data_IF_687578325649
#
_entry.id   IF_687578325649
#
_cell.length_a   1.000
_cell.length_b   1.000
_cell.length_c   1.000
_cell.angle_alpha   90.00
_cell.angle_beta   90.00
_cell.angle_gamma   90.00
#
_symmetry.space_group_name_H-M   'P 1'
#
loop_
_entity.id
_entity.type
_entity.pdbx_description
1 polymer ?
#
# COMPACT_ATOMS: atom_id res chain seq x y z
N UNK A 1 -21.33 -4.59 1.72
CA UNK A 1 -20.23 -6.08 0.98
C UNK A 1 -20.42 -5.87 0.03
N UNK A 2 -21.25 -5.65 -1.09
CA UNK A 2 -20.75 -5.23 -2.94
C UNK A 2 -19.95 -4.36 -3.01
N UNK A 3 -20.10 -3.34 -2.05
CA UNK A 3 -19.11 -1.84 -2.49
C UNK A 3 -17.63 -2.56 -1.71
N UNK A 4 -17.40 -3.03 -0.77
CA UNK A 4 -16.23 -3.96 0.00
C UNK A 4 -15.74 -4.69 -1.19
N UNK A 5 -16.43 -5.44 -1.88
CA UNK A 5 -15.93 -6.53 -2.67
C UNK A 5 -15.39 -6.12 -3.70
N UNK A 6 -15.95 -4.51 -4.12
CA UNK A 6 -15.11 -4.17 -5.47
C UNK A 6 -16.30 -5.03 -7.11
N UNK A 7 -16.97 -5.49 -6.62
CA UNK A 7 -17.70 -6.08 -7.81
C UNK A 7 -17.04 -6.70 -8.16
N UNK A 8 -15.99 -7.50 -7.78
CA UNK A 8 -15.48 -8.89 -8.06
C UNK A 8 -16.06 -10.22 -7.58
N UNK A 9 -16.59 -11.04 -8.70
CA UNK A 9 -17.40 -12.23 -8.19
C UNK A 9 -16.86 -12.98 -7.41
N UNK A 10 -15.56 -13.57 -7.30
CA UNK A 10 -14.68 -14.07 -6.53
C UNK A 10 -14.63 -13.66 -5.21
N UNK A 11 -14.48 -12.40 -4.94
CA UNK A 11 -14.60 -11.78 -3.44
C UNK A 11 -16.08 -11.60 -3.14
N UNK A 12 -16.71 -11.75 -3.64
CA UNK A 12 -18.42 -11.76 -3.34
C UNK A 12 -18.39 -13.49 -2.93
N UNK A 13 -18.11 -14.37 -3.82
CA UNK A 13 -18.45 -15.36 -3.46
C UNK A 13 -17.71 -16.08 -2.29
N UNK A 14 -16.58 -15.52 -1.71
CA UNK A 14 -15.64 -15.83 -0.44
C UNK A 14 -16.19 -15.30 0.40
N UNK A 15 -16.62 -13.76 0.78
CA UNK A 15 -17.00 -13.23 1.66
C UNK A 15 -18.76 -13.64 1.48
N UNK A 16 -19.45 -14.11 0.54
CA UNK A 16 -20.72 -14.80 1.09
C UNK A 16 -20.50 -15.91 1.75
N UNK A 17 -19.79 -16.63 0.90
CA UNK A 17 -19.34 -17.73 2.49
C UNK A 17 -18.87 -17.70 3.72
N UNK A 18 -17.73 -16.85 4.30
CA UNK A 18 -17.75 -16.43 5.40
C UNK A 18 -18.55 -15.53 6.09
N UNK A 19 -19.74 -14.82 4.93
CA UNK A 19 -21.01 -14.59 6.31
C UNK A 19 -22.00 -15.37 6.39
N UNK A 20 -22.14 -16.52 5.58
CA UNK A 20 -23.15 -17.61 5.39
C UNK A 20 -24.03 -17.71 7.07
N UNK A 21 -22.64 -18.01 7.93
CA UNK A 21 -23.33 -18.63 9.15
C UNK A 21 -23.17 -17.73 10.11
N UNK A 22 -23.09 -16.23 9.32
CA UNK A 22 -23.00 -15.23 10.67
C UNK A 22 -24.08 -14.42 10.63
N UNK A 23 -24.62 -13.95 11.99
CA UNK A 23 -25.62 -13.46 12.48
C UNK A 23 -25.74 -12.12 11.68
N UNK A 24 -26.88 -11.36 11.32
CA UNK A 24 -27.01 -10.05 10.39
C UNK A 24 -26.18 -8.87 11.44
N UNK A 25 -26.92 -9.33 12.65
CA UNK A 25 -26.47 -8.16 13.45
C UNK A 25 -24.41 -8.06 13.80
N UNK A 26 -23.95 -8.84 13.11
CA UNK A 26 -22.29 -9.12 13.42
C UNK A 26 -22.18 -9.17 12.14
N UNK A 27 -22.78 -8.41 10.99
CA UNK A 27 -22.29 -8.33 9.45
C UNK A 27 -21.43 -6.81 9.42
N UNK A 28 -22.07 -6.05 10.21
CA UNK A 28 -20.86 -4.44 10.22
C UNK A 28 -20.17 -4.55 10.94
N UNK A 29 -19.46 -5.38 12.30
CA UNK A 29 -18.61 -5.42 12.86
C UNK A 29 -17.65 -6.68 11.74
N UNK A 30 -18.08 -7.43 11.27
CA UNK A 30 -16.99 -8.17 10.42
C UNK A 30 -16.48 -7.38 8.99
N UNK A 31 -17.55 -6.38 8.47
CA UNK A 31 -17.21 -5.55 7.52
C UNK A 31 -16.13 -4.34 8.01
N UNK A 32 -16.44 -3.75 9.56
CA UNK A 32 -15.24 -3.03 9.72
C UNK A 32 -13.90 -4.02 10.00
N UNK A 33 -14.13 -4.88 10.30
CA UNK A 33 -12.89 -6.27 10.96
C UNK A 33 -11.77 -6.39 9.29
N UNK A 34 -13.09 -6.62 8.15
CA UNK A 34 -12.72 -6.70 6.93
C UNK A 34 -11.58 -5.55 6.31
N UNK A 35 -11.88 -3.83 6.46
CA UNK A 35 -11.62 -3.19 6.47
C UNK A 35 -10.28 -3.23 6.70
N UNK A 36 -9.72 -3.49 8.13
CA UNK A 36 -8.88 -3.04 8.98
C UNK A 36 -7.43 -4.57 8.25
N UNK A 37 -8.42 -6.00 8.45
CA UNK A 37 -7.77 -6.66 8.13
C UNK A 37 -8.10 -7.72 6.95
N UNK A 38 -7.76 -7.44 5.75
CA UNK A 38 -8.46 -8.13 4.70
C UNK A 38 -8.85 -9.87 4.79
N UNK A 39 -9.81 -10.34 4.24
CA UNK A 39 -9.91 -11.88 4.25
C UNK A 39 -8.71 -12.57 3.56
N UNK A 40 -8.54 -13.54 4.20
CA UNK A 40 -6.95 -14.41 3.84
C UNK A 40 -7.10 -14.70 2.46
N UNK A 41 -8.30 -15.46 2.34
CA UNK A 41 -8.70 -16.45 1.43
C UNK A 41 -8.83 -15.56 -0.15
N UNK A 42 -9.49 -14.06 -0.35
CA UNK A 42 -9.39 -13.42 -1.26
C UNK A 42 -7.63 -12.51 -1.17
N UNK A 43 -7.38 -12.40 -0.48
CA UNK A 43 -6.08 -11.90 -1.06
C UNK A 43 -5.26 -13.21 -1.10
N UNK A 44 -5.23 -14.56 -0.97
CA UNK A 44 -4.52 -15.35 -1.48
C UNK A 44 -4.55 -15.64 -3.16
N UNK A 45 -5.80 -15.43 -3.57
CA UNK A 45 -6.60 -15.18 -4.69
C UNK A 45 -5.80 -14.36 -5.84
N UNK A 46 -6.42 -13.04 -5.06
CA UNK A 46 -5.25 -11.88 -5.47
C UNK A 46 -3.53 -11.71 -5.80
N UNK A 47 -3.13 -12.20 -4.61
CA UNK A 47 -1.80 -12.45 -4.51
C UNK A 47 -1.12 -12.96 -5.91
N UNK A 48 -1.58 -14.29 -6.07
CA UNK A 48 -1.47 -14.79 -7.31
C UNK A 48 -0.98 -13.98 -8.81
N UNK A 49 -1.66 -13.28 -9.45
CA UNK A 49 -1.34 -12.54 -9.96
C UNK A 49 0.10 -11.49 -9.76
N UNK A 50 0.08 -11.26 -8.71
CA UNK A 50 1.33 -10.57 -8.13
C UNK A 50 2.53 -11.69 -7.58
N UNK A 51 2.36 -12.62 -7.32
CA UNK A 51 3.56 -13.82 -7.27
C UNK A 51 3.94 -14.26 -8.67
N UNK A 52 3.25 -14.26 -9.88
CA UNK A 52 3.83 -14.65 -10.87
C UNK A 52 4.35 -13.55 -11.77
N UNK A 53 4.61 -12.32 -11.04
CA UNK A 53 5.58 -11.15 -11.90
C UNK A 53 6.77 -12.33 -11.58
N UNK A 54 8.04 -12.13 -12.28
CA UNK A 54 9.01 -12.41 -12.45
C UNK A 54 10.10 -11.30 -12.11
N UNK A 55 10.20 -9.82 -12.13
CA UNK A 55 11.05 -8.94 -11.52
C UNK A 55 10.76 -8.93 -10.27
N UNK A 56 11.59 -8.98 -9.67
CA UNK A 56 11.84 -8.15 -8.03
C UNK A 56 10.96 -6.61 -8.37
N UNK A 57 11.66 -6.08 -9.33
CA UNK A 57 11.44 -4.72 -9.51
C UNK A 57 10.15 -4.58 -10.31
N UNK A 58 9.55 -5.26 -10.71
CA UNK A 58 8.26 -5.35 -11.06
C UNK A 58 7.26 -5.50 -9.73
N UNK A 59 7.32 -6.28 -9.16
CA UNK A 59 7.04 -6.43 -7.14
C UNK A 59 7.25 -5.46 -6.61
N UNK A 60 8.12 -4.85 -6.65
CA UNK A 60 8.59 -3.23 -5.81
C UNK A 60 7.84 -1.83 -6.24
N UNK A 61 8.03 -1.79 -7.92
CA UNK A 61 7.13 -0.56 -8.72
C UNK A 61 5.45 -0.95 -7.78
N UNK A 62 4.81 -2.50 -7.80
CA UNK A 62 3.59 -2.41 -7.82
C UNK A 62 3.39 -2.52 -5.88
N UNK A 63 4.04 -2.39 -5.19
CA UNK A 63 3.88 -2.01 -3.88
C UNK A 63 4.12 -0.70 -3.48
N UNK A 64 5.07 0.25 -4.49
CA UNK A 64 5.34 1.58 -3.94
C UNK A 64 4.01 2.25 -4.79
N UNK A 65 3.33 1.80 -5.85
CA UNK A 65 2.08 2.34 -6.51
C UNK A 65 1.28 1.78 -5.45
N UNK A 66 0.72 1.31 -4.88
CA UNK A 66 0.09 0.68 -4.04
C UNK A 66 -0.07 1.75 -2.34
N UNK A 67 0.83 1.76 -2.10
CA UNK A 67 1.16 2.73 -1.27
C UNK A 67 1.23 4.49 -1.40
N UNK A 68 1.71 5.07 -2.35
CA UNK A 68 1.78 6.39 -2.63
C UNK A 68 1.35 6.78 -3.74
N UNK A 69 1.36 6.06 -4.74
CA UNK A 69 0.80 6.53 -6.48
C UNK A 69 0.10 6.82 -6.73
N UNK A 70 -1.00 5.90 -6.24
CA UNK A 70 -2.77 5.91 -7.04
C UNK A 70 -3.10 7.53 -7.30
N UNK A 71 -3.77 8.01 -7.88
CA UNK A 71 -3.96 9.28 -8.29
C UNK A 71 -3.14 9.95 -8.85
N UNK A 72 -1.79 9.73 -9.02
CA UNK A 72 -0.54 10.97 -9.71
C UNK A 72 -0.90 10.32 -11.16
N UNK A 73 0.05 11.38 -11.53
CA UNK A 73 0.23 10.91 -13.04
C UNK A 73 1.02 10.01 -13.29
N UNK A 74 0.90 9.18 -14.26
CA UNK A 74 1.88 8.12 -14.99
C UNK A 74 3.11 8.28 -15.64
N UNK A 75 3.32 9.62 -15.78
CA UNK A 75 4.37 9.98 -16.50
C UNK A 75 5.30 10.57 -15.21
N UNK A 76 5.19 11.43 -14.18
CA UNK A 76 5.45 11.60 -13.24
C UNK A 76 5.85 10.56 -12.41
N UNK A 77 5.57 9.78 -12.09
CA UNK A 77 5.13 8.14 -11.04
C UNK A 77 6.57 7.73 -11.81
N UNK A 78 6.42 7.35 -13.19
CA UNK A 78 7.65 6.68 -14.26
C UNK A 78 9.19 7.12 -13.93
N UNK A 79 8.94 8.40 -14.00
CA UNK A 79 9.89 9.69 -13.58
C UNK A 79 10.72 9.39 -12.20
N UNK A 80 9.64 9.46 -11.37
CA UNK A 80 10.31 9.45 -9.45
C UNK A 80 10.98 8.47 -9.34
N UNK A 81 10.25 6.92 -9.83
CA UNK A 81 10.69 5.41 -10.11
C UNK A 81 11.83 5.20 -10.86
N UNK A 82 11.72 5.64 -11.97
CA UNK A 82 13.39 5.85 -12.95
C UNK A 82 14.14 6.65 -11.92
N UNK A 83 14.26 7.90 -11.17
CA UNK A 83 14.90 7.88 -10.19
C UNK A 83 15.24 7.14 -9.30
N UNK A 84 15.13 6.26 -9.02
CA UNK A 84 15.00 5.17 -7.59
C UNK A 84 15.77 3.87 -8.40
N UNK A 85 16.07 4.22 -9.86
CA UNK A 85 16.61 2.84 -10.39
C UNK A 85 15.90 1.87 -11.23
N UNK A 86 14.53 1.85 -10.87
CA UNK A 86 13.30 0.92 -10.85
C UNK A 86 13.13 0.49 -12.79
N UNK A 87 13.68 1.29 -13.79
CA UNK A 87 13.11 1.23 -15.24
C UNK A 87 11.41 0.99 -15.43
N UNK A 88 10.74 1.90 -14.63
CA UNK A 88 9.35 1.66 -14.46
C UNK A 88 8.72 2.21 -15.57
N UNK A 89 9.06 2.43 -16.65
CA UNK A 89 8.70 2.54 -18.15
C UNK A 89 8.20 0.65 -18.27
N UNK A 90 8.99 -0.02 -18.01
CA UNK A 90 9.38 -1.55 -18.50
C UNK A 90 8.04 -2.55 -17.57
N UNK A 91 8.25 -2.19 -16.15
CA UNK A 91 7.56 -2.39 -15.08
C UNK A 91 6.12 -2.14 -14.79
N UNK A 92 5.79 -0.49 -15.16
CA UNK A 92 4.71 -0.52 -15.42
C UNK A 92 3.82 -0.92 -16.31
N UNK A 93 4.51 -0.97 -17.42
CA UNK A 93 3.71 -1.80 -18.68
C UNK A 93 3.19 -3.18 -18.36
N UNK A 94 4.09 -3.99 -17.69
CA UNK A 94 3.72 -5.38 -17.65
C UNK A 94 2.47 -5.33 -16.39
N UNK A 95 2.60 -4.66 -15.57
CA UNK A 95 1.04 -4.33 -14.50
C UNK A 95 -0.04 -4.18 -15.62
N UNK A 96 0.12 -3.56 -16.42
CA UNK A 96 -0.94 -3.07 -17.15
C UNK A 96 -1.37 -4.19 -17.91
N UNK A 97 -0.47 -5.47 -18.43
CA UNK A 97 -0.70 -6.21 -19.88
C UNK A 97 -1.02 -7.47 -18.28
N UNK A 98 -0.97 -7.39 -16.83
CA UNK A 98 -1.64 -8.17 -16.09
C UNK A 98 -2.60 -7.59 -15.74
N UNK A 99 -3.15 -6.65 -16.06
CA UNK A 99 -4.48 -6.29 -14.99
C UNK A 99 -4.24 -5.42 -13.73
N UNK A 100 -2.97 -5.56 -13.39
CA UNK A 100 -2.77 -4.92 -11.81
C UNK A 100 -2.72 -3.67 -11.57
N UNK A 101 -2.89 -2.92 -13.07
CA UNK A 101 -3.02 -1.20 -12.50
C UNK A 101 -3.93 -0.80 -14.03
N UNK A 102 -4.19 0.34 -13.89
CA UNK A 102 -5.14 0.44 -14.81
C UNK A 102 -4.96 2.25 -14.69
N UNK A 103 -5.39 3.20 -16.06
CA UNK A 103 -4.97 4.42 -16.00
C UNK A 103 -6.24 4.92 -16.59
N UNK A 104 -7.01 6.51 -15.74
CA UNK A 104 -7.66 7.08 -16.01
C UNK A 104 -7.93 7.80 -17.35
N UNK A 105 -9.08 8.36 -17.81
CA UNK A 105 -8.95 9.90 -18.66
C UNK A 105 -8.04 10.69 -18.78
N UNK A 106 -7.87 10.91 -17.06
CA UNK A 106 -6.89 12.01 -16.86
C UNK A 106 -5.27 11.93 -16.83
N UNK A 107 -4.95 10.67 -17.53
CA UNK A 107 -3.55 10.04 -17.43
C UNK A 107 -3.11 9.89 -15.64
N UNK A 108 -4.30 9.49 -14.97
CA UNK A 108 -3.70 9.09 -13.90
C UNK A 108 -3.62 7.58 -13.57
N UNK A 109 -2.73 6.90 -12.19
CA UNK A 109 -2.95 5.87 -12.31
C UNK A 109 -4.14 5.45 -11.06
N UNK A 110 -4.49 4.56 -11.57
CA UNK A 110 -5.48 3.87 -10.82
C UNK A 110 -5.28 2.32 -10.28
N UNK A 111 -5.44 1.50 -8.99
CA UNK A 111 -5.07 0.67 -8.78
C UNK A 111 -6.94 -0.03 -8.52
N UNK A 112 -7.25 -0.98 -8.25
CA UNK A 112 -8.33 -1.50 -7.80
C UNK A 112 -8.44 -1.82 -6.61
N UNK A 113 -9.36 -1.62 -5.51
CA UNK A 113 -9.33 -0.98 -4.27
C UNK A 113 -8.59 -2.40 -3.40
N UNK A 114 -9.09 -3.81 -4.06
CA UNK A 114 -8.62 -4.95 -3.38
C UNK A 114 -6.89 -5.15 -3.88
N UNK A 115 -6.98 -4.39 -4.91
CA UNK A 115 -5.42 -4.91 -5.37
C UNK A 115 -4.41 -4.33 -4.74
N UNK A 116 -4.93 -2.77 -3.76
CA UNK A 116 -3.89 -1.41 -3.27
C UNK A 116 -4.02 -2.22 -2.20
N UNK A 117 -5.24 -2.54 -1.70
CA UNK A 117 -5.49 -3.51 -0.28
C UNK A 117 -4.44 -4.78 0.20
N UNK A 118 -3.93 -5.24 -1.24
CA UNK A 118 -3.53 -6.59 -1.08
C UNK A 118 -2.20 -6.28 -1.48
N UNK A 119 -1.55 -5.34 -1.62
CA UNK A 119 -0.20 -4.67 -1.62
C UNK A 119 -0.10 -3.75 -0.26
N UNK A 120 -0.76 -3.53 -0.03
CA UNK A 120 -0.51 -2.72 1.72
C UNK A 120 -0.52 -3.98 2.55
N UNK A 121 -1.51 -4.98 2.37
CA UNK A 121 -1.49 -6.17 3.24
C UNK A 121 -0.07 -6.69 3.06
N UNK A 122 0.74 -6.68 2.03
CA UNK A 122 1.93 -7.88 1.73
C UNK A 122 2.44 -6.67 2.82
N UNK A 123 3.08 -5.66 2.75
CA UNK A 123 3.75 -4.60 4.21
C UNK A 123 3.89 -4.48 5.24
N UNK A 124 2.11 -4.89 5.55
CA UNK A 124 1.80 -4.73 6.77
C UNK A 124 2.03 -6.29 7.58
N UNK A 125 2.24 -7.00 6.82
CA UNK A 125 2.59 -8.52 6.74
C UNK A 125 4.45 -8.79 7.55
N UNK A 126 5.26 -7.74 6.76
CA UNK A 126 6.47 -7.53 7.02
C UNK A 126 7.21 -7.82 8.75
N UNK A 127 5.94 -7.02 9.13
CA UNK A 127 5.85 -6.37 10.58
C UNK A 127 4.57 -5.96 11.05
N UNK A 128 3.76 -6.56 11.59
CA UNK A 128 2.22 -6.49 12.08
C UNK A 128 2.12 -5.30 13.47
N UNK A 129 2.92 -5.48 14.37
CA UNK A 129 3.13 -4.79 15.34
C UNK A 129 4.24 -3.43 15.44
N UNK A 130 5.59 -3.72 14.57
CA UNK A 130 6.47 -3.13 14.43
C UNK A 130 6.24 -2.49 13.52
N UNK A 131 5.83 -1.03 12.84
CA UNK A 131 5.08 -0.50 11.49
C UNK A 131 6.90 -0.05 11.17
N UNK A 132 8.14 0.28 11.68
CA UNK A 132 9.58 0.87 11.74
C UNK A 132 10.26 0.02 10.97
N UNK A 133 9.73 -1.19 11.26
CA UNK A 133 10.55 -2.26 10.48
C UNK A 133 9.61 -2.89 9.33
N UNK A 134 8.74 -1.86 8.78
CA UNK A 134 7.97 -2.09 7.26
C UNK A 134 8.84 -1.22 6.17
N UNK A 135 8.88 -2.03 5.05
CA UNK A 135 9.78 -1.29 4.34
C UNK A 135 9.03 -0.21 3.35
N UNK A 136 7.98 0.10 3.97
CA UNK A 136 6.77 1.16 3.17
C UNK A 136 6.13 1.72 4.19
N UNK A 137 6.28 2.98 4.65
CA UNK A 137 5.39 3.73 5.42
C UNK A 137 4.32 4.69 4.77
N UNK A 138 2.68 4.45 4.92
CA UNK A 138 1.94 4.92 4.20
C UNK A 138 0.88 6.20 4.88
N UNK A 139 0.34 5.57 5.95
CA UNK A 139 -0.01 5.94 7.31
C UNK A 139 0.10 7.20 8.20
N UNK A 140 -0.32 8.32 7.69
CA UNK A 140 0.42 9.81 8.34
C UNK A 140 0.52 9.51 10.04
N UNK A 141 -0.46 9.27 10.71
CA UNK A 141 -0.07 8.93 12.04
C UNK A 141 0.71 8.23 12.92
N UNK A 142 1.02 6.66 12.04
CA UNK A 142 2.05 5.75 12.06
C UNK A 142 3.24 6.88 12.04
N UNK A 143 3.85 7.28 10.77
CA UNK A 143 4.96 8.08 10.32
C UNK A 143 5.13 9.59 11.28
N UNK A 144 3.78 9.94 11.76
CA UNK A 144 4.38 11.18 12.89
C UNK A 144 4.56 10.65 14.22
N UNK A 145 3.77 9.38 14.46
CA UNK A 145 4.20 8.98 15.98
C UNK A 145 6.20 8.46 15.65
N UNK A 146 6.39 8.00 14.74
CA UNK A 146 8.01 7.74 14.71
C UNK A 146 8.81 8.24 14.53
N UNK A 147 8.21 9.35 13.47
CA UNK A 147 9.32 10.29 13.41
C UNK A 147 9.12 11.48 14.71
N UNK A 148 8.18 11.91 15.50
CA UNK A 148 8.53 12.41 16.69
C UNK A 148 9.05 12.11 18.31
N UNK A 149 9.12 10.78 17.99
CA UNK A 149 9.60 9.91 19.18
C UNK A 149 11.38 9.02 18.63
N UNK A 150 12.54 9.62 18.95
CA UNK A 150 13.52 8.74 18.68
C UNK A 150 13.89 7.67 18.87
N UNK A 151 13.06 7.08 19.93
CA UNK A 151 13.51 5.94 20.49
C UNK A 151 12.07 4.91 19.82
N UNK A 152 11.69 5.16 18.91
CA UNK A 152 10.57 4.44 18.33
C UNK A 152 11.45 4.04 16.98
N UNK A 153 12.66 4.30 16.55
CA UNK A 153 13.21 3.99 15.42
C UNK A 153 14.62 2.92 15.45
N UNK A 154 13.94 1.88 16.18
CA UNK A 154 14.32 0.47 16.03
C UNK A 154 13.61 -0.30 14.74
N UNK A 155 14.68 -0.60 13.98
CA UNK A 155 14.33 -1.24 12.22
C UNK A 155 13.77 -0.23 11.40
N UNK A 156 14.23 0.92 11.66
CA UNK A 156 14.00 2.15 10.38
C UNK A 156 14.99 2.25 9.44
N UNK A 157 15.79 1.45 9.44
CA UNK A 157 16.60 0.85 8.69
C UNK A 157 16.37 0.15 7.28
N UNK A 158 14.77 -0.57 7.65
CA UNK A 158 14.04 -1.34 6.73
C UNK A 158 13.49 -0.74 5.57
N UNK A 159 12.86 0.81 6.49
CA UNK A 159 12.55 1.80 5.32
C UNK A 159 12.43 1.99 4.06
N UNK A 160 11.87 1.70 2.80
CA UNK A 160 12.57 2.17 1.72
C UNK A 160 11.65 3.08 1.11
N UNK A 161 10.29 3.19 1.68
CA UNK A 161 9.71 4.55 1.25
C UNK A 161 8.71 4.78 2.19
N UNK A 162 8.29 6.15 2.33
CA UNK A 162 8.26 6.51 3.10
C UNK A 162 6.47 7.97 2.74
N UNK A 163 6.11 7.76 3.16
CA UNK A 163 4.55 8.84 2.35
C UNK A 163 3.90 9.61 3.88
N UNK A 164 4.41 11.48 4.28
CA UNK A 164 3.90 11.96 4.91
C UNK A 164 2.92 13.06 4.27
N UNK A 165 1.57 12.85 5.12
CA UNK A 165 0.51 14.15 4.50
C UNK A 165 0.66 15.17 5.91
N UNK A 166 0.65 16.42 5.90
CA UNK A 166 0.81 17.24 7.07
C UNK A 166 -1.00 17.40 7.45
N UNK A 167 -1.30 17.56 8.58
CA UNK A 167 -2.20 17.99 9.35
C UNK A 167 -2.56 19.30 8.70
N UNK A 168 -3.61 19.28 8.23
CA UNK A 168 -3.97 21.15 7.56
C UNK A 168 -3.63 22.19 8.91
N UNK A 169 -3.88 21.67 10.55
CA UNK A 169 -3.97 22.66 11.64
C UNK A 169 -3.10 22.22 12.57
N UNK A 170 -2.21 20.99 12.35
CA UNK A 170 -1.20 21.06 13.51
C UNK A 170 0.28 21.25 12.82
N UNK A 171 0.77 21.97 14.03
CA UNK A 171 2.02 21.81 13.69
C UNK A 171 2.86 20.58 14.67
N UNK A 172 2.95 19.73 12.97
CA UNK A 172 4.22 18.72 13.59
C UNK A 172 5.52 18.81 13.54
N UNK A 173 6.18 18.90 14.74
CA UNK A 173 7.33 18.80 14.95
C UNK A 173 8.27 17.72 14.85
N UNK A 174 8.37 17.36 12.95
CA UNK A 174 9.72 16.14 12.70
C UNK A 174 11.11 16.52 13.28
N UNK A 175 11.83 15.53 14.14
CA UNK A 175 12.88 15.36 14.30
C UNK A 175 13.63 14.50 12.95
N UNK A 176 14.35 15.39 12.53
CA UNK A 176 15.34 15.29 11.02
C UNK A 176 16.47 14.11 11.50
N UNK A 177 16.79 14.27 12.84
CA UNK A 177 17.71 13.04 12.88
C UNK A 177 17.20 11.56 12.89
N UNK A 178 15.69 11.38 12.94
CA UNK A 178 15.23 10.32 12.21
C UNK A 178 15.60 9.43 11.10
N UNK A 179 15.79 10.67 10.33
CA UNK A 179 16.00 9.98 8.75
C UNK A 179 17.69 9.45 8.70
N UNK A 180 18.47 10.09 9.67
CA UNK A 180 19.63 9.08 9.65
C UNK A 180 20.10 7.86 9.82
N UNK A 181 18.64 7.26 10.57
CA UNK A 181 18.72 5.83 10.41
C UNK A 181 17.76 4.87 9.15
N UNK A 182 17.24 5.79 8.51
CA UNK A 182 16.42 5.30 7.29
C UNK A 182 17.59 5.20 6.01
N UNK A 183 18.78 4.67 6.14
CA UNK A 183 19.87 4.75 5.07
C UNK A 183 18.96 3.72 3.72
N UNK A 184 17.95 2.65 3.84
CA UNK A 184 17.65 2.32 2.59
C UNK A 184 16.77 3.22 1.95
N UNK A 185 16.43 4.35 3.01
CA UNK A 185 15.24 5.22 2.16
C UNK A 185 15.11 6.20 0.56
N UNK A 186 14.42 5.25 -0.17
CA UNK A 186 14.86 5.69 -1.18
C UNK A 186 13.55 6.94 -2.11
N UNK A 187 12.64 6.99 -1.48
CA UNK A 187 10.99 7.33 -1.71
C UNK A 187 10.60 8.45 -0.47
N UNK A 188 10.76 9.51 -0.97
CA UNK A 188 10.06 10.58 0.10
C UNK A 188 8.99 11.23 -0.27
N UNK A 189 7.89 10.85 0.06
CA UNK A 189 6.59 12.03 -0.51
C UNK A 189 6.38 12.63 1.00
N UNK A 190 6.32 14.00 0.79
CA UNK A 190 6.02 15.02 1.20
C UNK A 190 4.56 15.57 1.01
N UNK A 191 3.19 15.71 1.45
CA UNK A 191 2.03 16.50 1.34
C UNK A 191 1.44 17.35 2.16
N UNK A 192 1.04 18.69 2.09
CA UNK A 192 0.47 19.86 2.61
C UNK A 192 -0.99 19.68 2.15
#
# INVERSE_FOLDING_TARGET
MIAYSGKLPLALQVLGSYLFDCEITVWQKVLEKLKCVPNDQVQKKLKVSFDGLKDVTEKQIFLDIACFFIGMDQNDVIQILNGCGFFADIGIKVLFERALLTVDNRNKLRMHDMLRDMGRQIIYEESPLDPEKRSRLWRSEEVIDMLSNASNLKGAEAVKGLALKFPKENIVSLNTKAFKKMYKLRLLQLAG
#
